data_IF_441883501479
#
_entry.id   IF_441883501479
#
_cell.length_a   1.000
_cell.length_b   1.000
_cell.length_c   1.000
_cell.angle_alpha   90.00
_cell.angle_beta   90.00
_cell.angle_gamma   90.00
#
_symmetry.space_group_name_H-M   'P 1'
#
loop_
_entity.id
_entity.type
_entity.pdbx_description
1 polymer ?
#
# COMPACT_ATOMS: atom_id res chain seq x y z
N UNK A 1 -38.67 6.54 -27.91
CA UNK A 1 -36.77 6.09 -28.37
C UNK A 1 -36.06 6.94 -28.02
N UNK A 2 -35.73 8.10 -28.42
CA UNK A 2 -34.50 9.07 -28.43
C UNK A 2 -34.15 9.54 -27.14
N UNK A 3 -35.50 9.39 -26.01
CA UNK A 3 -35.29 10.12 -24.50
C UNK A 3 -34.95 9.23 -24.04
N UNK A 4 -35.30 7.84 -23.90
CA UNK A 4 -34.57 6.71 -23.48
C UNK A 4 -33.17 6.66 -22.96
N UNK A 5 -32.43 6.47 -24.39
CA UNK A 5 -30.92 6.55 -24.75
C UNK A 5 -30.79 7.72 -23.90
N UNK A 6 -30.88 9.17 -23.61
CA UNK A 6 -30.26 10.42 -23.28
C UNK A 6 -30.44 10.35 -21.26
N UNK A 7 -31.44 9.60 -20.94
CA UNK A 7 -31.41 8.84 -19.78
C UNK A 7 -30.24 7.99 -19.31
N UNK A 8 -30.23 7.03 -20.57
CA UNK A 8 -28.97 5.82 -19.91
C UNK A 8 -27.88 6.53 -20.06
N UNK A 9 -27.44 7.75 -20.87
CA UNK A 9 -26.14 8.28 -20.87
C UNK A 9 -25.59 9.04 -19.82
N UNK A 10 -26.53 9.61 -19.15
CA UNK A 10 -26.95 10.23 -18.01
C UNK A 10 -26.39 9.58 -16.93
N UNK A 11 -26.91 8.42 -16.70
CA UNK A 11 -26.63 7.48 -15.54
C UNK A 11 -25.31 7.19 -15.43
N UNK A 12 -24.48 6.56 -16.86
CA UNK A 12 -23.15 6.21 -16.93
C UNK A 12 -22.30 7.74 -16.42
N UNK A 13 -22.67 8.82 -16.57
CA UNK A 13 -21.32 10.12 -15.99
C UNK A 13 -21.60 9.94 -14.51
N UNK A 14 -22.53 9.69 -14.10
CA UNK A 14 -22.48 9.66 -12.22
C UNK A 14 -21.94 8.65 -11.66
N UNK A 15 -20.97 7.54 -12.60
CA UNK A 15 -20.08 6.67 -11.72
C UNK A 15 -18.66 7.23 -12.16
N UNK A 16 -18.49 8.42 -12.65
CA UNK A 16 -17.42 9.01 -12.34
C UNK A 16 -16.19 9.37 -11.54
N UNK A 17 -16.51 8.85 -10.32
CA UNK A 17 -15.83 9.17 -8.86
C UNK A 17 -14.06 9.20 -9.36
N UNK A 18 -13.73 10.37 -10.26
CA UNK A 18 -12.15 10.94 -10.50
C UNK A 18 -11.53 11.31 -8.81
N UNK A 19 -11.86 10.36 -7.61
CA UNK A 19 -11.40 10.44 -6.43
C UNK A 19 -9.78 10.74 -6.59
N UNK A 20 -9.90 12.04 -6.02
CA UNK A 20 -8.26 12.38 -5.87
C UNK A 20 -7.95 12.11 -4.22
N UNK A 21 -6.70 11.10 -4.65
CA UNK A 21 -6.08 10.81 -3.52
C UNK A 21 -5.90 11.69 -2.26
N UNK A 22 -6.27 11.50 -1.03
CA UNK A 22 -6.59 12.05 0.01
C UNK A 22 -4.86 12.73 0.20
N UNK A 23 -4.73 13.82 0.89
CA UNK A 23 -3.52 14.21 1.06
C UNK A 23 -3.72 14.39 2.84
N UNK A 24 -3.13 13.12 3.28
CA UNK A 24 -2.80 13.26 5.04
C UNK A 24 -1.46 14.29 5.25
N UNK A 25 -1.56 15.21 6.52
CA UNK A 25 -1.30 15.96 6.94
C UNK A 25 -0.70 15.02 8.23
N UNK A 26 0.50 15.97 8.82
CA UNK A 26 1.43 15.29 10.21
C UNK A 26 1.97 13.87 10.11
N UNK A 27 2.72 13.60 10.88
CA UNK A 27 3.62 12.41 10.73
C UNK A 27 2.90 11.31 11.67
N UNK A 28 2.35 11.85 12.30
CA UNK A 28 1.61 10.37 13.01
C UNK A 28 0.36 9.88 13.08
N UNK A 29 -0.62 10.85 12.03
CA UNK A 29 -1.78 10.30 11.11
C UNK A 29 -1.05 9.87 9.58
N UNK A 30 -0.07 10.21 8.94
CA UNK A 30 0.62 9.43 7.94
C UNK A 30 1.00 7.92 8.46
N UNK A 31 1.90 7.86 9.68
CA UNK A 31 2.06 6.52 9.77
C UNK A 31 1.27 6.00 10.34
N UNK A 32 0.00 6.28 10.89
CA UNK A 32 -1.18 5.45 11.55
C UNK A 32 -2.09 4.92 10.43
N UNK A 33 -1.96 5.91 9.23
CA UNK A 33 -2.52 5.16 7.91
C UNK A 33 -2.28 4.40 7.12
N UNK A 34 -0.91 4.74 7.04
CA UNK A 34 0.11 3.73 6.32
C UNK A 34 0.18 2.45 7.20
N UNK A 35 0.20 2.26 8.47
CA UNK A 35 0.09 1.09 9.08
C UNK A 35 -1.21 0.05 8.60
N UNK A 36 -2.19 1.04 9.14
CA UNK A 36 -3.31 0.40 8.78
C UNK A 36 -4.00 -0.13 7.23
N UNK A 37 -3.40 0.73 6.20
CA UNK A 37 -3.48 0.24 4.83
C UNK A 37 -2.35 -1.03 4.60
N UNK A 38 -1.24 -1.06 4.86
CA UNK A 38 -0.56 -2.19 4.75
C UNK A 38 -1.29 -4.02 5.67
N UNK A 39 -1.85 -3.29 7.24
CA UNK A 39 -2.60 -4.24 7.95
C UNK A 39 -3.59 -4.84 6.53
N UNK A 40 -4.72 -4.00 6.28
CA UNK A 40 -5.45 -4.42 5.35
C UNK A 40 -4.98 -5.02 4.12
N UNK A 41 -3.67 -4.50 3.23
CA UNK A 41 -3.44 -5.31 2.11
C UNK A 41 -2.65 -6.67 2.44
N UNK A 42 -2.02 -6.76 3.93
CA UNK A 42 -0.96 -7.77 3.78
C UNK A 42 -2.10 -9.16 4.87
N UNK A 43 -3.15 -8.48 5.50
CA UNK A 43 -3.96 -10.01 6.33
C UNK A 43 -5.29 -10.05 5.34
N UNK A 44 -5.27 -9.27 4.43
CA UNK A 44 -6.87 -9.56 3.78
C UNK A 44 -6.66 -10.32 2.51
N UNK A 45 -7.65 -11.62 2.28
CA UNK A 45 -7.36 -12.45 1.02
C UNK A 45 -7.13 -11.27 -0.27
N UNK A 46 -7.86 -10.41 -0.49
CA UNK A 46 -8.04 -9.74 -2.10
C UNK A 46 -6.54 -8.62 -1.55
N UNK A 47 -5.97 -8.42 -0.67
CA UNK A 47 -4.60 -7.65 -0.36
C UNK A 47 -3.95 -8.21 -1.51
N UNK A 48 -3.46 -6.90 -1.96
CA UNK A 48 -2.49 -6.97 -2.77
C UNK A 48 -0.87 -7.70 -2.60
N UNK A 49 -0.74 -7.56 -1.44
CA UNK A 49 0.82 -8.01 -1.17
C UNK A 49 0.16 -9.31 0.07
N UNK A 50 -0.87 -9.43 0.32
CA UNK A 50 -1.26 -10.56 0.92
C UNK A 50 -1.04 -11.43 -0.58
N UNK A 51 -1.45 -11.82 -1.51
CA UNK A 51 -1.98 -12.71 -2.59
C UNK A 51 -0.21 -12.66 -3.24
N UNK A 52 0.63 -11.73 -3.06
CA UNK A 52 1.98 -11.62 -3.74
C UNK A 52 2.66 -12.76 -2.74
N UNK A 53 2.43 -12.67 -1.43
CA UNK A 53 3.49 -13.48 -0.59
C UNK A 53 2.99 -14.97 -0.38
N UNK A 54 1.36 -14.76 -0.37
CA UNK A 54 1.30 -15.91 -0.77
C UNK A 54 1.25 -17.09 -2.04
N UNK A 55 1.27 -16.53 -2.96
CA UNK A 55 1.84 -16.83 -4.49
C UNK A 55 3.40 -17.13 -4.36
N UNK A 56 4.06 -16.36 -3.50
CA UNK A 56 5.83 -16.61 -3.02
C UNK A 56 5.83 -17.68 -1.98
N UNK A 57 4.71 -18.17 -1.47
CA UNK A 57 5.50 -19.02 -0.32
C UNK A 57 6.22 -18.26 0.88
N UNK A 58 6.09 -17.04 0.88
CA UNK A 58 6.66 -16.55 2.02
C UNK A 58 5.71 -16.53 2.93
N UNK A 59 6.28 -16.75 4.11
CA UNK A 59 5.64 -16.48 5.64
C UNK A 59 6.57 -16.44 6.48
N UNK A 60 5.61 -16.20 7.84
CA UNK A 60 6.44 -16.14 9.11
C UNK A 60 6.54 -14.62 9.36
N UNK A 61 7.82 -13.65 10.32
CA UNK A 61 7.66 -12.55 10.77
C UNK A 61 8.43 -11.83 10.24
N UNK A 62 8.43 -10.67 9.53
CA UNK A 62 8.82 -9.43 8.75
C UNK A 62 9.20 -8.16 9.36
N UNK A 63 10.46 -7.63 9.98
CA UNK A 63 10.30 -6.56 10.64
C UNK A 63 10.89 -5.50 9.43
N UNK A 64 9.95 -4.44 8.99
CA UNK A 64 11.21 -3.94 7.85
C UNK A 64 10.78 -2.53 8.38
N UNK A 65 11.82 -1.53 7.89
CA UNK A 65 11.88 -0.09 8.14
C UNK A 65 11.90 0.71 6.80
N UNK A 66 10.44 1.08 6.62
CA UNK A 66 9.39 1.79 5.59
C UNK A 66 9.72 3.41 5.37
N UNK A 67 9.97 3.80 4.37
CA UNK A 67 10.78 4.86 4.57
C UNK A 67 9.17 5.34 2.90
N UNK A 68 8.50 6.12 3.17
CA UNK A 68 7.45 7.16 2.42
C UNK A 68 7.81 8.52 1.95
N UNK A 69 7.56 8.68 0.51
CA UNK A 69 7.83 9.58 -0.34
C UNK A 69 6.44 10.11 -0.41
N UNK A 70 7.14 11.37 -1.67
CA UNK A 70 5.67 12.18 -2.04
C UNK A 70 4.84 10.95 -2.92
N UNK A 71 3.73 11.56 -3.16
CA UNK A 71 3.07 10.80 -4.19
C UNK A 71 2.18 9.49 -3.44
N UNK A 72 2.44 8.93 -2.24
CA UNK A 72 2.12 8.09 -1.82
C UNK A 72 3.25 6.21 -1.86
N UNK A 73 4.86 6.81 -2.96
CA UNK A 73 5.37 5.92 -3.27
C UNK A 73 6.60 5.71 -1.83
N UNK A 74 7.12 4.48 -2.03
CA UNK A 74 8.03 3.90 -0.93
C UNK A 74 9.13 3.97 -1.69
N UNK A 75 9.95 5.25 -0.94
CA UNK A 75 11.20 5.39 -1.33
C UNK A 75 12.29 4.63 -1.19
N UNK A 76 12.58 3.77 0.53
CA UNK A 76 13.16 2.39 0.70
C UNK A 76 12.41 1.55 1.39
N UNK A 77 12.86 0.46 1.45
CA UNK A 77 12.51 -0.65 2.21
C UNK A 77 13.79 -1.31 2.62
N UNK A 78 14.43 -0.98 4.38
CA UNK A 78 15.21 -1.99 4.76
C UNK A 78 14.70 -2.95 5.98
N UNK A 79 15.56 -3.75 5.91
CA UNK A 79 15.21 -4.94 6.87
C UNK A 79 15.83 -4.98 7.97
N UNK A 80 15.20 -5.16 9.54
CA UNK A 80 15.88 -5.00 10.45
C UNK A 80 15.69 -6.34 11.05
N UNK A 81 15.22 -7.01 10.93
CA UNK A 81 15.68 -8.93 11.26
C UNK A 81 15.62 -9.88 10.30
N UNK A 82 16.99 -10.13 10.46
CA UNK A 82 17.64 -11.46 9.59
C UNK A 82 17.66 -12.54 9.99
N UNK A 83 16.92 -13.05 11.04
CA UNK A 83 17.55 -13.76 12.05
C UNK A 83 16.86 -15.49 11.54
N UNK A 84 15.85 -15.55 11.36
CA UNK A 84 14.54 -17.09 11.12
C UNK A 84 14.56 -17.19 9.71
N UNK A 85 14.31 -15.78 8.31
CA UNK A 85 13.97 -15.92 7.21
C UNK A 85 14.69 -15.77 6.28
N UNK A 86 14.98 -17.04 4.76
CA UNK A 86 16.06 -16.85 4.29
C UNK A 86 16.17 -15.76 3.57
N UNK A 87 17.44 -14.94 3.16
CA UNK A 87 17.68 -14.14 2.40
C UNK A 87 16.95 -13.87 1.30
N UNK A 88 16.75 -15.02 0.38
CA UNK A 88 15.99 -14.76 -0.48
C UNK A 88 14.82 -14.67 -0.19
N UNK A 89 13.89 -15.34 0.18
CA UNK A 89 12.70 -14.80 0.83
C UNK A 89 12.46 -13.22 1.34
N UNK A 90 13.54 -12.62 2.07
CA UNK A 90 13.49 -11.62 2.78
C UNK A 90 13.67 -10.34 1.34
N UNK A 91 14.72 -10.90 0.56
CA UNK A 91 14.90 -9.92 -1.16
C UNK A 91 12.89 -9.50 -2.09
N UNK A 92 12.71 -11.36 -1.65
CA UNK A 92 11.47 -11.35 -2.42
C UNK A 92 9.99 -10.12 -2.00
N UNK A 93 9.74 -10.45 -0.42
CA UNK A 93 9.23 -9.61 0.10
C UNK A 93 9.56 -8.22 0.34
N UNK A 94 11.17 -7.90 0.58
CA UNK A 94 11.06 -6.28 0.01
C UNK A 94 11.13 -5.83 -1.38
N UNK A 95 10.72 -6.62 -2.16
CA UNK A 95 10.82 -5.75 -3.63
C UNK A 95 8.93 -6.43 -3.87
N UNK A 96 8.04 -6.83 -2.99
CA UNK A 96 6.74 -6.62 -3.12
C UNK A 96 6.84 -5.40 -2.31
N UNK A 97 7.24 -5.05 -1.35
CA UNK A 97 6.72 -3.59 -0.42
C UNK A 97 6.82 -2.34 -1.76
N UNK A 98 8.13 -2.52 -2.08
CA UNK A 98 8.81 -1.51 -2.44
C UNK A 98 7.94 -1.41 -4.03
N UNK A 99 7.61 -2.37 -4.46
CA UNK A 99 6.29 -2.07 -5.60
C UNK A 99 4.88 -1.29 -5.35
N UNK A 100 4.72 -1.52 -3.89
CA UNK A 100 3.23 -0.86 -3.32
C UNK A 100 3.57 0.14 -3.12
N UNK A 101 2.50 0.85 -3.89
CA UNK A 101 2.15 2.45 -3.64
C UNK A 101 0.66 2.84 -2.91
N UNK A 102 0.54 3.25 -1.99
CA UNK A 102 -0.35 4.08 -0.86
C UNK A 102 -1.38 4.92 -1.83
N UNK A 103 -2.42 4.27 -1.21
CA UNK A 103 -3.86 5.04 -1.94
C UNK A 103 -4.11 6.17 -1.57
N UNK A 104 -3.12 6.98 -0.61
CA UNK A 104 -2.66 8.32 -0.13
C UNK A 104 -1.55 9.01 -0.61
N UNK A 105 -1.78 10.75 -0.36
CA UNK A 105 -1.00 11.21 -0.61
C UNK A 105 0.13 12.04 1.02
N UNK A 106 1.12 11.73 0.39
CA UNK A 106 2.11 12.76 1.79
C UNK A 106 2.34 14.20 1.15
N UNK A 107 3.03 15.16 2.11
CA UNK A 107 3.20 16.37 1.74
C UNK A 107 4.59 16.58 0.53
N UNK A 108 4.56 17.51 -0.10
CA UNK A 108 5.65 17.58 -1.07
C UNK A 108 6.91 17.85 -0.05
N UNK A 109 8.11 17.32 -0.36
CA UNK A 109 9.45 17.54 -0.06
C UNK A 109 10.07 16.48 1.06
N UNK A 110 8.94 16.07 1.80
CA UNK A 110 9.09 15.38 3.11
C UNK A 110 9.32 13.84 3.06
N UNK A 111 9.69 13.18 3.37
CA UNK A 111 10.23 11.54 3.66
C UNK A 111 10.08 11.64 5.33
N UNK A 112 8.89 10.28 5.14
CA UNK A 112 8.52 9.58 6.71
C UNK A 112 9.19 8.26 6.68
N UNK A 113 10.31 7.92 7.97
CA UNK A 113 10.20 6.25 7.95
C UNK A 113 9.53 6.31 9.08
N UNK A 114 9.07 4.60 8.91
CA UNK A 114 8.55 4.08 10.36
C UNK A 114 8.83 2.59 9.75
N UNK A 115 8.61 1.83 10.85
CA UNK A 115 8.78 0.52 11.30
C UNK A 115 7.79 0.14 11.18
N UNK A 116 7.37 -1.43 10.87
CA UNK A 116 6.23 -2.18 10.56
C UNK A 116 6.57 -3.37 10.12
N UNK A 117 5.99 -4.13 11.31
CA UNK A 117 6.06 -6.07 11.33
C UNK A 117 4.94 -6.44 10.43
N UNK A 118 4.91 -7.08 9.48
CA UNK A 118 4.06 -8.01 8.99
C UNK A 118 4.78 -9.59 9.29
N UNK A 119 3.23 -10.15 9.69
CA UNK A 119 3.01 -11.34 10.71
C UNK A 119 2.09 -12.40 9.11
N UNK A 120 2.90 -13.14 8.47
CA UNK A 120 1.92 -13.98 7.29
C UNK A 120 2.33 -15.07 7.70
#
# INVERSE_FOLDING_TARGET
MKQITIILMLLVAATTYGQKKQLVEYRENIVARAVAELDSVASGPEGVIFRQVTESGIHGQYVFDITLREKGEIATVFVVNDGVNSIAMQNRMKDIVKRYRFSFKVPKGKSYKFQYTFNL
#
